data_IF_951067355070
#
_entry.id   IF_951067355070
#
_cell.length_a   1.000
_cell.length_b   1.000
_cell.length_c   1.000
_cell.angle_alpha   90.00
_cell.angle_beta   90.00
_cell.angle_gamma   90.00
#
_symmetry.space_group_name_H-M   'P 1'
#
loop_
_entity.id
_entity.type
_entity.pdbx_description
1 polymer ?
#
# COMPACT_ATOMS: atom_id res chain seq x y z
N UNK A 1 10.14 -1.51 -2.01
CA UNK A 1 9.25 -0.90 -0.56
C UNK A 1 10.27 -0.08 -0.33
N UNK A 2 9.79 1.45 0.04
CA UNK A 2 10.56 2.42 1.11
C UNK A 2 9.80 2.17 2.28
N UNK A 3 10.61 2.50 3.58
CA UNK A 3 10.08 3.11 4.68
C UNK A 3 10.44 4.09 5.31
N UNK A 4 9.60 5.10 5.52
CA UNK A 4 9.59 6.30 6.34
C UNK A 4 9.56 6.57 7.88
N UNK A 5 9.26 7.41 8.50
CA UNK A 5 9.17 8.06 9.36
C UNK A 5 8.38 8.88 9.64
N UNK A 6 7.13 8.79 10.45
CA UNK A 6 6.26 10.61 10.35
C UNK A 6 7.10 12.06 11.32
N UNK A 7 7.73 11.31 11.63
CA UNK A 7 8.76 12.46 12.78
C UNK A 7 9.70 13.21 11.38
N UNK A 8 9.81 12.77 9.93
CA UNK A 8 10.71 13.18 8.81
C UNK A 8 9.70 13.73 7.78
N UNK A 9 8.94 13.19 7.79
CA UNK A 9 7.94 13.63 6.32
C UNK A 9 6.23 13.57 6.60
N UNK A 10 5.75 14.67 6.72
CA UNK A 10 4.14 14.40 6.44
C UNK A 10 3.89 13.55 4.94
N UNK A 11 2.44 13.27 5.57
CA UNK A 11 1.64 12.66 4.13
C UNK A 11 1.86 13.74 3.18
N UNK A 12 1.72 14.73 2.95
CA UNK A 12 0.91 15.67 2.76
C UNK A 12 2.83 16.44 1.33
N UNK A 13 3.73 15.96 2.20
CA UNK A 13 4.57 16.10 1.90
C UNK A 13 5.64 15.28 1.03
N UNK A 14 4.90 13.85 1.30
CA UNK A 14 5.05 13.03 0.41
C UNK A 14 4.50 12.59 -1.37
N UNK A 15 3.17 13.15 -0.27
CA UNK A 15 1.98 13.35 -1.78
C UNK A 15 2.71 14.00 -3.07
N UNK A 16 3.12 15.07 -2.63
CA UNK A 16 3.42 16.60 -3.40
C UNK A 16 4.86 15.50 -4.19
N UNK A 17 5.61 14.60 -3.21
CA UNK A 17 7.00 14.36 -3.84
C UNK A 17 6.07 13.20 -5.15
N UNK A 18 5.27 12.75 -4.84
CA UNK A 18 4.65 11.41 -5.64
C UNK A 18 4.46 12.11 -6.78
N UNK A 19 3.27 13.43 -6.77
CA UNK A 19 2.94 14.06 -7.74
C UNK A 19 4.33 14.36 -8.74
N UNK A 20 5.09 14.85 -7.87
CA UNK A 20 6.14 15.61 -8.87
C UNK A 20 7.15 14.64 -10.10
N UNK A 21 6.77 13.77 -9.25
CA UNK A 21 7.46 12.44 -10.18
C UNK A 21 6.29 11.80 -11.16
N UNK A 22 5.23 12.47 -11.40
CA UNK A 22 4.33 12.15 -12.11
C UNK A 22 3.13 10.94 -11.85
N UNK A 23 3.31 10.37 -10.39
CA UNK A 23 2.78 9.62 -10.14
C UNK A 23 1.63 10.05 -9.09
N UNK A 24 0.62 9.15 -9.22
CA UNK A 24 -0.96 9.49 -8.88
C UNK A 24 -0.89 8.54 -7.20
N UNK A 25 -1.28 9.26 -5.77
CA UNK A 25 -0.64 8.72 -4.57
C UNK A 25 -1.87 8.01 -4.07
N UNK A 26 -2.07 6.94 -3.58
CA UNK A 26 -3.21 6.30 -2.65
C UNK A 26 -2.73 6.80 -1.32
N UNK A 27 -3.39 6.97 -0.39
CA UNK A 27 -2.83 6.78 1.03
C UNK A 27 -4.19 6.12 1.52
N UNK A 28 -3.16 4.65 2.52
CA UNK A 28 -4.04 3.72 2.97
C UNK A 28 -3.77 4.48 4.67
N UNK A 29 -4.71 4.43 5.66
CA UNK A 29 -4.45 5.34 7.17
C UNK A 29 -4.10 3.78 7.71
N UNK A 30 -3.47 4.47 9.09
CA UNK A 30 -3.23 3.26 9.54
C UNK A 30 -4.47 2.99 10.33
N UNK A 31 -4.15 1.43 10.97
CA UNK A 31 -4.81 0.72 11.62
C UNK A 31 -4.20 -0.07 12.52
N UNK A 32 -4.98 -0.62 13.58
CA UNK A 32 -4.33 -0.97 15.10
C UNK A 32 -4.58 -3.01 15.09
N UNK A 33 -5.07 -3.75 13.72
CA UNK A 33 -5.07 -5.37 13.94
C UNK A 33 -4.73 -5.07 12.49
N UNK A 34 -4.30 -6.80 12.31
CA UNK A 34 -4.10 -7.75 11.16
C UNK A 34 -5.66 -7.19 10.99
N UNK A 35 -6.61 -7.44 10.91
CA UNK A 35 -7.87 -8.08 10.31
C UNK A 35 -8.27 -6.25 9.93
N UNK A 36 -8.13 -5.40 10.51
CA UNK A 36 -8.54 -4.03 10.23
C UNK A 36 -7.36 -3.28 9.02
N UNK A 37 -6.00 -3.63 9.06
CA UNK A 37 -5.28 -3.45 8.01
C UNK A 37 -5.64 -4.00 6.95
N UNK A 38 -6.05 -5.03 6.83
CA UNK A 38 -6.40 -5.92 5.64
C UNK A 38 -7.93 -5.06 4.84
N UNK A 39 -8.35 -4.83 5.62
CA UNK A 39 -9.82 -4.48 5.25
C UNK A 39 -9.47 -2.74 5.12
N UNK A 40 -8.94 -1.92 5.77
CA UNK A 40 -8.36 -0.75 4.75
C UNK A 40 -7.94 -0.80 3.66
N UNK A 41 -6.95 -1.68 3.18
CA UNK A 41 -6.15 -2.06 1.89
C UNK A 41 -7.31 -2.22 0.89
N UNK A 42 -8.10 -3.05 1.20
CA UNK A 42 -9.63 -3.35 0.33
C UNK A 42 -10.57 -2.74 -0.06
N UNK A 43 -10.68 -1.20 0.98
CA UNK A 43 -11.29 -0.45 0.65
C UNK A 43 -10.51 0.80 -0.04
N UNK A 44 -9.22 1.08 0.17
CA UNK A 44 -8.67 2.49 -0.32
C UNK A 44 -7.99 2.00 -1.60
N UNK A 45 -8.05 0.68 -2.11
CA UNK A 45 -7.37 0.27 -3.70
C UNK A 45 -9.10 -0.40 -3.99
N UNK A 46 -10.07 -0.27 -3.60
CA UNK A 46 -11.63 -0.88 -3.77
C UNK A 46 -11.31 -2.28 -4.12
N UNK A 47 -10.83 -3.12 -3.78
CA UNK A 47 -10.75 -4.76 -4.11
C UNK A 47 -12.28 -5.23 -4.24
N UNK A 48 -12.30 -5.81 -4.66
CA UNK A 48 -13.95 -6.89 -4.75
C UNK A 48 -14.71 -6.98 -3.43
N UNK A 49 -15.82 -7.10 -3.74
CA UNK A 49 -16.67 -7.47 -2.50
C UNK A 49 -16.46 -8.76 -1.56
N UNK A 50 -15.87 -9.50 -2.37
CA UNK A 50 -15.53 -11.16 -2.10
C UNK A 50 -13.79 -11.07 -1.74
N UNK A 51 -13.23 -10.17 -1.11
CA UNK A 51 -11.95 -10.18 -1.25
C UNK A 51 -11.67 -10.80 -0.13
N UNK A 52 -13.01 -11.61 0.59
CA UNK A 52 -11.92 -12.51 2.06
C UNK A 52 -11.04 -12.46 2.87
N UNK A 53 -10.55 -10.79 3.20
CA UNK A 53 -9.52 -10.27 3.93
C UNK A 53 -8.53 -11.22 4.59
N UNK A 54 -8.07 -12.27 4.20
CA UNK A 54 -7.00 -12.64 4.04
C UNK A 54 -5.90 -12.46 3.53
N UNK A 55 -4.40 -12.86 3.90
CA UNK A 55 -3.21 -12.69 3.22
C UNK A 55 -2.87 -13.10 1.83
N UNK A 56 -3.70 -14.29 1.50
CA UNK A 56 -3.79 -14.84 0.38
C UNK A 56 -4.53 -13.62 -0.94
N UNK A 57 -5.55 -13.44 -0.72
CA UNK A 57 -6.43 -12.60 -0.96
C UNK A 57 -5.69 -11.23 -1.16
N UNK A 58 -5.11 -10.60 -0.20
CA UNK A 58 -4.35 -9.24 -0.36
C UNK A 58 -3.23 -9.31 -1.61
N UNK A 59 -2.83 -10.90 -1.57
CA UNK A 59 -1.62 -10.41 -2.36
C UNK A 59 -1.93 -10.80 -3.74
N UNK A 60 -2.96 -11.52 -4.09
CA UNK A 60 -3.89 -11.95 -5.46
C UNK A 60 -4.55 -10.45 -5.59
N UNK A 61 -4.98 -9.63 -4.75
CA UNK A 61 -5.70 -8.73 -4.91
C UNK A 61 -5.00 -7.59 -5.48
N UNK A 62 -3.92 -7.41 -4.68
CA UNK A 62 -3.03 -6.67 -5.23
C UNK A 62 -1.53 -6.85 -6.63
N UNK A 63 -2.09 -7.85 -7.08
CA UNK A 63 -1.34 -8.22 -8.62
C UNK A 63 -3.02 -7.58 -9.35
N UNK A 64 -3.76 -8.00 -9.58
CA UNK A 64 -5.08 -8.00 -10.53
C UNK A 64 -4.94 -6.55 -10.23
N UNK A 65 -4.89 -5.28 -8.96
CA UNK A 65 -4.53 -3.89 -8.98
C UNK A 65 -3.51 -3.70 -10.02
N UNK A 66 -2.18 -4.48 -9.83
CA UNK A 66 -1.21 -3.69 -10.80
C UNK A 66 -1.20 -4.37 -11.99
N UNK A 67 -2.16 -5.31 -12.56
CA UNK A 67 -2.63 -5.20 -13.62
C UNK A 67 -3.12 -4.15 -14.29
N UNK A 68 -4.04 -3.79 -13.53
CA UNK A 68 -5.23 -2.71 -14.09
C UNK A 68 -4.60 -1.62 -13.96
N UNK A 69 -3.15 -1.34 -13.41
CA UNK A 69 -2.45 0.10 -13.66
C UNK A 69 -2.28 0.24 -14.95
N UNK A 70 -1.49 -0.90 -15.61
CA UNK A 70 -0.98 -1.20 -16.72
C UNK A 70 -2.20 -0.99 -18.21
N UNK A 71 -2.59 -1.75 -17.83
CA UNK A 71 -3.65 -2.32 -18.97
C UNK A 71 -4.73 -0.86 -19.30
N UNK A 72 -4.91 0.11 -18.48
CA UNK A 72 -5.52 1.50 -18.34
C UNK A 72 -4.71 2.49 -18.79
N UNK A 73 -3.08 2.27 -19.19
CA UNK A 73 -2.53 3.28 -19.22
C UNK A 73 -2.57 4.91 -18.07
N UNK A 74 -3.10 4.51 -17.16
CA UNK A 74 -3.16 4.96 -16.16
C UNK A 74 -1.74 5.64 -15.73
N UNK A 75 -1.48 6.70 -14.85
CA UNK A 75 0.02 7.22 -14.55
C UNK A 75 0.44 5.92 -13.38
N UNK A 76 1.38 5.87 -13.12
CA UNK A 76 1.52 5.31 -12.21
C UNK A 76 1.39 5.57 -10.76
N UNK A 77 1.13 4.32 -10.08
CA UNK A 77 1.08 4.74 -8.57
C UNK A 77 1.98 4.63 -7.46
N UNK A 78 1.60 5.22 -6.46
CA UNK A 78 2.27 4.97 -5.14
C UNK A 78 1.56 5.06 -3.51
N UNK A 79 1.86 4.01 -3.49
CA UNK A 79 0.89 3.50 -2.29
C UNK A 79 1.58 4.06 -1.04
N UNK A 80 0.96 5.02 -0.10
CA UNK A 80 1.50 5.61 1.05
C UNK A 80 0.37 4.90 2.19
N UNK A 81 1.07 4.11 2.57
CA UNK A 81 0.44 3.18 4.10
C UNK A 81 1.39 3.86 5.24
N UNK A 82 0.16 4.44 5.61
CA UNK A 82 0.65 4.72 7.34
C UNK A 82 0.34 3.66 8.11
N UNK A 83 1.27 2.91 9.28
CA UNK A 83 1.36 2.30 10.02
C UNK A 83 1.09 2.45 11.41
N UNK A 84 0.30 2.36 12.16
CA UNK A 84 0.33 2.91 13.97
C UNK A 84 1.20 1.96 14.35
N UNK A 85 1.50 2.38 15.50
CA UNK A 85 2.96 2.18 16.26
C UNK A 85 2.45 0.45 16.94
N UNK A 86 1.16 0.62 17.39
CA UNK A 86 0.75 -0.10 18.09
C UNK A 86 0.55 -2.01 16.99
N UNK A 87 0.49 -1.41 15.80
CA UNK A 87 0.82 -3.08 14.70
C UNK A 87 1.46 -3.40 14.46
N UNK A 88 2.77 -1.86 14.22
CA UNK A 88 4.00 -2.67 13.82
C UNK A 88 4.74 -3.12 14.08
N UNK A 89 4.47 -3.57 15.81
CA UNK A 89 5.16 -4.99 16.67
C UNK A 89 4.31 -6.05 16.30
N UNK A 90 3.58 -6.36 15.62
CA UNK A 90 2.77 -7.71 15.07
C UNK A 90 3.89 -8.32 13.96
N UNK A 91 3.99 -9.77 14.12
CA UNK A 91 4.52 -10.61 13.09
C UNK A 91 3.77 -10.49 11.57
N UNK A 92 2.61 -10.11 11.63
CA UNK A 92 1.99 -9.55 10.37
C UNK A 92 1.95 -8.30 9.45
N UNK A 93 2.57 -7.52 10.59
CA UNK A 93 3.71 -6.08 9.73
C UNK A 93 4.73 -6.56 8.85
N UNK A 94 5.81 -7.61 9.19
CA UNK A 94 6.65 -8.24 8.48
C UNK A 94 5.94 -8.77 7.04
N UNK A 95 4.88 -9.43 7.24
CA UNK A 95 4.55 -10.60 6.48
C UNK A 95 3.55 -9.64 5.00
N UNK A 96 2.88 -8.65 5.86
CA UNK A 96 2.47 -7.64 4.62
C UNK A 96 3.12 -6.62 4.20
N UNK A 97 4.71 -6.14 4.50
CA UNK A 97 5.47 -5.98 4.11
C UNK A 97 5.96 -6.71 2.64
N UNK A 98 6.01 -7.73 3.38
CA UNK A 98 6.93 -8.97 2.09
C UNK A 98 5.76 -9.41 0.56
N UNK A 99 4.86 -9.16 1.07
CA UNK A 99 3.29 -9.26 -0.20
C UNK A 99 2.96 -7.88 -1.04
N UNK A 100 3.12 -6.96 0.10
CA UNK A 100 3.50 -5.77 -0.74
C UNK A 100 4.37 -5.14 -1.74
N UNK A 101 6.28 -6.04 -1.04
CA UNK A 101 6.97 -5.48 -1.96
C UNK A 101 7.49 -6.84 -3.21
N UNK A 102 6.51 -7.70 -2.89
CA UNK A 102 6.30 -9.38 -4.27
C UNK A 102 5.39 -8.17 -5.14
N UNK A 103 4.40 -7.71 -4.80
CA UNK A 103 3.15 -6.57 -5.65
C UNK A 103 4.16 -5.46 -6.16
N UNK A 104 4.76 -5.01 -5.51
CA UNK A 104 5.55 -3.59 -5.71
C UNK A 104 6.93 -4.50 -7.38
N UNK A 105 7.79 -5.42 -6.53
CA UNK A 105 8.42 -6.33 -8.17
C UNK A 105 7.45 -6.84 -9.32
N UNK A 106 6.60 -7.21 -9.01
CA UNK A 106 5.60 -7.89 -10.20
C UNK A 106 4.83 -6.74 -11.00
N UNK A 107 5.18 -5.28 -10.69
CA UNK A 107 4.02 -4.31 -11.15
C UNK A 107 5.63 -3.04 -11.96
N UNK A 108 6.58 -3.86 -11.60
CA UNK A 108 7.86 -2.86 -11.94
C UNK A 108 7.52 -1.43 -11.89
N UNK A 109 8.03 -0.90 -12.65
CA UNK A 109 7.77 0.76 -12.68
C UNK A 109 6.32 1.31 -11.67
N UNK A 110 5.31 0.72 -12.06
CA UNK A 110 3.28 0.97 -12.33
C UNK A 110 2.95 0.77 -10.28
N UNK A 111 3.96 0.41 -10.08
CA UNK A 111 3.36 0.24 -8.82
C UNK A 111 4.58 0.57 -7.78
N UNK A 112 4.38 1.22 -6.69
CA UNK A 112 5.93 1.49 -5.31
C UNK A 112 4.86 1.71 -4.49
N UNK A 113 5.61 1.45 -3.30
CA UNK A 113 4.71 1.33 -1.86
C UNK A 113 5.99 1.97 -0.74
N UNK A 114 5.13 2.91 -0.20
CA UNK A 114 5.81 3.81 1.35
C UNK A 114 5.48 3.17 2.11
N UNK A 115 6.02 2.39 3.16
CA UNK A 115 4.82 2.64 4.85
C UNK A 115 5.86 3.78 5.37
N UNK A 116 4.67 4.07 6.04
CA UNK A 116 4.84 5.80 6.87
C UNK A 116 4.88 5.55 8.39
N UNK A 117 5.65 5.61 9.20
CA UNK A 117 5.28 4.92 10.51
C UNK A 117 5.22 5.86 11.39
N UNK A 118 3.71 5.98 12.08
CA UNK A 118 3.71 6.83 13.31
C UNK A 118 4.05 6.58 14.21
#
# INVERSE_FOLDING_TARGET
MKIYSADTWTIEELQEQVADAGRRSLVVPAADSKKAVLETFGEVLAFPEHYGVNMDALNDSLHDFADSIGENGSAPVTILWQVAAAFRGDRSFGIICEVLQDAESYAGSDLAVTAVLL
#
